data_IF_372720517345
#
_entry.id   IF_372720517345
#
_cell.length_a   1.000
_cell.length_b   1.000
_cell.length_c   1.000
_cell.angle_alpha   90.00
_cell.angle_beta   90.00
_cell.angle_gamma   90.00
#
_symmetry.space_group_name_H-M   'P 1'
#
loop_
_entity.id
_entity.type
_entity.pdbx_description
1 polymer ?
#
# COMPACT_ATOMS: atom_id res chain seq x y z
N UNK A 1 15.75 1.11 -5.01
CA UNK A 1 15.82 1.66 -4.26
C UNK A 1 16.05 1.70 -2.47
N UNK A 2 17.31 2.59 -2.77
CA UNK A 2 18.17 2.72 -1.37
C UNK A 2 17.61 3.53 0.00
N UNK A 3 16.89 4.27 -0.31
CA UNK A 3 16.48 4.46 0.88
C UNK A 3 14.93 4.06 1.81
N UNK A 4 14.88 3.13 2.39
CA UNK A 4 14.03 3.25 3.74
C UNK A 4 12.83 4.22 3.74
N UNK A 5 11.56 3.92 2.96
CA UNK A 5 10.39 4.16 2.97
C UNK A 5 9.56 4.67 3.96
N UNK A 6 9.11 5.47 4.03
CA UNK A 6 7.74 6.02 5.06
C UNK A 6 6.90 4.76 5.58
N UNK A 7 6.74 4.37 6.93
CA UNK A 7 5.74 3.65 7.05
C UNK A 7 5.63 2.03 7.10
N UNK A 8 7.38 1.72 7.03
CA UNK A 8 7.49 0.41 6.38
C UNK A 8 6.94 -0.11 7.57
N UNK A 9 6.41 -0.32 8.81
CA UNK A 9 6.18 -0.99 9.98
C UNK A 9 4.47 -1.05 9.93
N UNK A 10 3.76 -0.16 9.06
CA UNK A 10 2.39 0.07 9.08
C UNK A 10 1.64 -0.94 8.35
N UNK A 11 1.83 -2.59 8.87
CA UNK A 11 1.38 -3.63 8.09
C UNK A 11 0.08 -3.62 8.24
N UNK A 12 -1.24 -3.16 8.71
CA UNK A 12 -2.15 -3.32 8.74
C UNK A 12 -2.58 -2.18 7.62
N UNK A 13 -1.91 -1.23 7.56
CA UNK A 13 -2.50 -0.04 6.38
C UNK A 13 -1.91 -0.13 5.22
N UNK A 14 -1.03 -1.63 4.76
CA UNK A 14 -0.30 -1.99 3.56
C UNK A 14 -1.10 -2.89 3.63
N UNK A 15 -2.00 -3.97 4.24
CA UNK A 15 -2.64 -4.91 3.85
C UNK A 15 -4.10 -4.32 3.53
N UNK A 16 -4.69 -3.14 3.86
CA UNK A 16 -6.09 -2.29 3.37
C UNK A 16 -5.79 -1.83 2.22
N UNK A 17 -3.83 -1.31 1.52
CA UNK A 17 -4.09 -0.80 0.71
C UNK A 17 -3.88 -1.41 -0.30
N UNK A 18 -3.68 -3.19 -0.30
CA UNK A 18 -3.13 -4.16 -0.92
C UNK A 18 -4.71 -4.78 -1.41
N UNK A 19 -5.66 -4.64 -0.44
CA UNK A 19 -6.88 -5.20 -0.69
C UNK A 19 -7.93 -4.48 -1.18
N UNK A 20 -7.21 -2.80 -1.48
CA UNK A 20 -8.00 -1.96 -2.21
C UNK A 20 -7.42 -2.16 -3.33
N UNK A 21 -6.28 -2.22 -3.65
CA UNK A 21 -6.10 -2.45 -4.97
C UNK A 21 -6.62 -3.78 -5.52
N UNK A 22 -6.46 -5.11 -4.72
CA UNK A 22 -7.26 -5.97 -5.28
C UNK A 22 -8.99 -5.75 -5.69
N UNK A 23 -9.73 -5.19 -4.89
CA UNK A 23 -10.92 -4.70 -5.65
C UNK A 23 -11.38 -3.46 -6.41
N UNK A 24 -10.24 -2.83 -6.63
CA UNK A 24 -10.36 -1.58 -7.39
C UNK A 24 -10.53 -2.22 -8.83
N UNK A 25 -9.84 -3.41 -9.00
CA UNK A 25 -8.84 -4.30 -10.38
C UNK A 25 -10.61 -5.65 -10.25
N UNK A 26 -10.76 -5.96 -9.38
CA UNK A 26 -11.88 -7.01 -9.52
C UNK A 26 -13.24 -5.80 -10.04
N UNK A 27 -13.47 -4.72 -9.50
CA UNK A 27 -14.64 -3.93 -9.86
C UNK A 27 -14.46 -3.20 -11.09
N UNK A 28 -13.14 -2.80 -11.39
CA UNK A 28 -13.03 -2.13 -12.06
C UNK A 28 -12.07 -2.53 -13.88
N UNK A 29 -11.36 -3.30 -13.70
CA UNK A 29 -10.96 -4.15 -14.50
C UNK A 29 -12.37 -4.96 -16.02
N UNK A 30 -13.50 -5.47 -15.41
CA UNK A 30 -14.75 -5.79 -16.33
C UNK A 30 -14.96 -4.42 -17.40
N UNK A 31 -14.82 -3.35 -17.04
CA UNK A 31 -15.59 -2.11 -17.71
C UNK A 31 -14.71 -2.03 -18.46
N UNK A 32 -12.99 -2.15 -18.56
CA UNK A 32 -11.92 -1.74 -19.18
C UNK A 32 -11.81 -2.77 -20.45
N UNK A 33 -12.03 -4.20 -20.27
CA UNK A 33 -12.19 -5.16 -20.84
C UNK A 33 -13.63 -4.85 -21.98
N UNK A 34 -14.51 -5.18 -21.51
CA UNK A 34 -15.86 -4.33 -22.16
C UNK A 34 -15.55 -3.05 -23.32
N UNK A 35 -14.81 -2.25 -22.83
CA UNK A 35 -14.29 -1.16 -23.76
C UNK A 35 -13.27 -1.36 -24.28
N UNK A 36 -12.66 -3.08 -24.95
CA UNK A 36 -11.70 -2.84 -25.18
C UNK A 36 -10.53 -2.22 -24.97
N UNK A 37 -10.18 -2.20 -24.13
CA UNK A 37 -8.40 -1.02 -23.38
C UNK A 37 -8.00 -2.57 -22.38
N UNK A 38 -8.28 -3.34 -22.37
CA UNK A 38 -7.53 -4.46 -21.76
C UNK A 38 -8.20 -6.04 -21.80
N UNK A 39 -7.32 -6.59 -21.95
CA UNK A 39 -7.41 -8.21 -22.53
C UNK A 39 -8.22 -8.70 -21.23
N UNK A 40 -9.20 -9.62 -21.62
CA UNK A 40 -9.42 -10.77 -20.55
C UNK A 40 -8.29 -11.39 -20.04
N UNK A 41 -7.47 -12.02 -20.53
CA UNK A 41 -6.11 -12.50 -19.64
C UNK A 41 -5.53 -11.51 -18.87
N UNK A 42 -5.37 -10.46 -19.10
CA UNK A 42 -4.61 -9.52 -18.69
C UNK A 42 -5.50 -9.08 -17.61
N UNK A 43 -6.59 -8.99 -17.78
CA UNK A 43 -7.15 -8.35 -16.40
C UNK A 43 -7.35 -9.75 -15.05
N UNK A 44 -7.49 -11.33 -15.63
CA UNK A 44 -7.29 -11.96 -15.13
C UNK A 44 -5.93 -12.25 -14.15
N UNK A 45 -4.85 -11.95 -15.25
CA UNK A 45 -3.74 -11.53 -14.36
C UNK A 45 -3.59 -11.14 -13.57
N UNK A 46 -4.05 -9.41 -13.72
CA UNK A 46 -3.92 -8.66 -12.99
C UNK A 46 -4.28 -9.15 -11.62
N UNK A 47 -5.53 -9.27 -11.59
CA UNK A 47 -6.40 -9.68 -10.53
C UNK A 47 -6.08 -10.59 -9.57
N UNK A 48 -5.28 -11.97 -10.46
CA UNK A 48 -4.52 -12.88 -9.61
C UNK A 48 -3.13 -12.76 -9.22
N UNK A 49 -2.68 -11.59 -9.64
CA UNK A 49 -1.47 -11.09 -9.01
C UNK A 49 -1.65 -10.02 -7.68
N UNK A 50 -2.83 -9.00 -7.80
CA UNK A 50 -3.42 -8.69 -6.90
C UNK A 50 -3.85 -9.05 -5.42
N UNK A 51 -4.53 -10.28 -5.78
CA UNK A 51 -4.90 -10.95 -4.72
C UNK A 51 -4.19 -11.67 -4.15
N UNK A 52 -2.90 -12.38 -5.08
CA UNK A 52 -1.88 -12.92 -3.77
C UNK A 52 -0.92 -11.38 -3.06
N UNK A 53 -1.20 -10.19 -3.47
CA UNK A 53 -0.49 -9.37 -2.62
C UNK A 53 -1.46 -9.33 -1.41
N UNK A 54 -2.78 -9.24 -1.52
CA UNK A 54 -3.78 -9.18 -0.40
C UNK A 54 -3.83 -9.74 0.50
N UNK A 55 -3.43 -11.13 -0.07
CA UNK A 55 -3.14 -12.68 1.16
C UNK A 55 -2.31 -12.20 1.49
N UNK A 56 -1.00 -11.85 0.99
CA UNK A 56 0.20 -11.59 1.90
C UNK A 56 0.59 -11.09 3.15
N UNK A 57 0.14 -9.68 2.95
CA UNK A 57 -0.18 -8.49 3.48
C UNK A 57 -1.22 -8.79 4.35
N UNK A 58 -2.12 -9.34 4.40
CA UNK A 58 -3.39 -9.76 5.29
C UNK A 58 -2.58 -10.85 6.49
N UNK A 59 -1.85 -11.78 6.38
CA UNK A 59 -0.72 -12.64 7.05
C UNK A 59 0.33 -11.91 7.17
N UNK A 60 0.78 -10.86 7.03
CA UNK A 60 1.79 -10.45 7.61
C UNK A 60 1.36 -8.82 8.79
N UNK A 61 0.13 -8.63 8.26
CA UNK A 61 -0.71 -7.68 9.41
C UNK A 61 -0.88 -8.05 10.64
N UNK A 62 -1.60 -9.98 10.58
CA UNK A 62 -1.79 -10.60 12.06
C UNK A 62 -0.01 -11.34 12.59
N UNK A 63 1.22 -11.15 11.62
CA UNK A 63 2.35 -11.94 12.20
C UNK A 63 1.75 -13.49 11.72
N UNK A 64 1.36 -13.39 10.85
CA UNK A 64 0.87 -14.97 10.45
C UNK A 64 2.06 -15.39 9.07
N UNK A 65 2.52 -16.16 8.86
CA UNK A 65 2.92 -16.88 7.34
C UNK A 65 2.21 -16.98 6.34
N UNK A 66 2.67 -16.38 5.11
CA UNK A 66 1.31 -16.45 4.05
C UNK A 66 1.68 -17.56 3.33
N UNK A 67 0.05 -18.08 2.76
CA UNK A 67 1.04 -19.39 1.76
C UNK A 67 1.81 -19.02 0.64
N UNK A 68 2.70 -20.11 0.40
CA UNK A 68 3.21 -20.30 -0.44
C UNK A 68 2.21 -20.57 -2.28
N UNK A 69 1.44 -19.58 -2.56
CA UNK A 69 0.49 -19.73 -3.74
C UNK A 69 0.35 -18.14 -4.30
N UNK A 70 0.60 -18.31 -5.94
CA UNK A 70 -0.33 -17.62 -6.46
C UNK A 70 0.23 -16.40 -7.22
N UNK A 71 1.49 -16.01 -7.08
CA UNK A 71 2.44 -15.52 -7.67
C UNK A 71 3.62 -15.32 -7.53
N UNK A 72 4.76 -15.07 -8.50
CA UNK A 72 5.95 -14.81 -8.09
C UNK A 72 6.52 -13.27 -7.76
N UNK A 73 7.61 -13.46 -7.53
CA UNK A 73 8.11 -12.00 -6.58
C UNK A 73 8.74 -11.30 -7.56
N UNK A 74 8.96 -11.52 -8.98
CA UNK A 74 9.29 -10.63 -10.00
C UNK A 74 7.60 -9.84 -10.88
N UNK A 75 6.75 -10.49 -10.75
CA UNK A 75 5.01 -10.25 -10.92
C UNK A 75 4.71 -9.60 -9.86
N UNK A 76 4.34 -9.74 -8.55
CA UNK A 76 4.55 -8.62 -7.42
C UNK A 76 5.43 -7.17 -7.74
N UNK A 77 6.48 -7.29 -7.69
CA UNK A 77 7.27 -6.33 -7.87
C UNK A 77 6.90 -5.65 -9.22
N UNK A 78 6.50 -5.88 -10.32
CA UNK A 78 5.80 -5.27 -11.56
C UNK A 78 4.30 -4.28 -10.92
N UNK A 79 3.92 -5.40 -10.82
CA UNK A 79 2.26 -4.91 -10.06
C UNK A 79 2.47 -4.14 -9.41
N UNK A 80 2.92 -3.85 -7.83
CA UNK A 80 3.42 -2.63 -7.26
C UNK A 80 3.82 -2.01 -8.06
N UNK A 81 5.06 -1.56 -8.60
CA UNK A 81 5.38 -0.56 -9.41
C UNK A 81 4.40 0.23 -10.71
N UNK A 82 3.47 -0.69 -10.98
CA UNK A 82 2.59 -0.39 -11.89
C UNK A 82 1.49 0.56 -10.83
N UNK A 83 0.89 -0.25 -10.18
CA UNK A 83 0.04 0.67 -9.33
C UNK A 83 0.93 1.66 -8.46
N UNK A 84 1.60 1.67 -8.21
CA UNK A 84 2.63 3.20 -7.53
C UNK A 84 2.82 3.98 -8.67
N UNK A 85 2.53 3.84 -10.00
CA UNK A 85 2.78 5.09 -10.94
C UNK A 85 1.60 5.59 -11.01
N UNK A 86 0.41 4.59 -10.78
CA UNK A 86 -0.80 5.44 -11.35
C UNK A 86 -1.24 6.03 -9.90
N UNK A 87 -0.65 5.45 -8.56
CA UNK A 87 -1.64 6.64 -7.48
C UNK A 87 -0.03 7.63 -7.54
N UNK A 88 0.73 7.42 -7.99
CA UNK A 88 1.35 9.14 -8.37
C UNK A 88 1.32 9.85 -9.07
N UNK A 89 0.33 9.10 -9.93
CA UNK A 89 -0.03 10.40 -10.87
C UNK A 89 -1.76 10.90 -9.97
N UNK A 90 -2.22 10.30 -9.74
CA UNK A 90 -3.42 11.02 -8.99
C UNK A 90 -3.23 11.34 -8.13
N UNK A 91 -2.36 11.44 -6.82
CA UNK A 91 -1.38 12.64 -6.36
C UNK A 91 -0.89 13.92 -6.51
N UNK A 92 -0.14 13.68 -7.64
CA UNK A 92 0.56 15.05 -8.60
C UNK A 92 -0.77 15.56 -9.00
N UNK A 93 -1.38 15.04 -9.56
CA UNK A 93 -2.89 15.78 -9.83
C UNK A 93 -3.66 16.48 -8.78
N UNK A 94 -3.97 15.81 -7.87
CA UNK A 94 -4.42 16.35 -6.43
C UNK A 94 -3.38 17.66 -5.82
N UNK A 95 -2.19 17.41 -5.58
CA UNK A 95 -1.61 18.39 -5.34
C UNK A 95 -1.38 19.47 -6.46
N UNK A 96 -1.28 19.74 -7.62
CA UNK A 96 -1.44 20.52 -8.58
C UNK A 96 -2.77 21.25 -8.20
N UNK A 97 -4.19 20.46 -8.23
CA UNK A 97 -4.99 21.50 -8.03
C UNK A 97 -4.90 22.33 -6.85
N UNK A 98 -4.44 21.66 -5.59
CA UNK A 98 -4.17 22.43 -4.60
C UNK A 98 -3.31 24.14 -4.65
N UNK A 99 -2.27 23.59 -5.42
CA UNK A 99 -1.00 24.23 -6.38
C UNK A 99 -1.86 25.50 -7.28
N UNK A 100 -2.80 25.32 -8.00
CA UNK A 100 -3.81 25.91 -8.90
C UNK A 100 -4.62 26.74 -8.01
N UNK A 101 -5.10 26.26 -6.53
CA UNK A 101 -6.32 27.26 -6.05
C UNK A 101 -5.38 28.22 -4.84
N UNK A 102 -4.49 27.99 -4.23
CA UNK A 102 -4.43 27.85 -3.25
C UNK A 102 -2.70 28.47 -3.23
N UNK A 103 -2.19 28.60 -4.39
CA UNK A 103 -0.43 28.55 -4.80
C UNK A 103 0.34 27.74 -4.18
N UNK A 104 1.45 28.06 -4.90
CA UNK A 104 3.10 26.76 -4.53
C UNK A 104 3.45 27.21 -2.94
N UNK A 105 3.12 28.52 -2.20
CA UNK A 105 3.41 28.16 -1.05
C UNK A 105 2.79 27.83 0.10
N UNK A 106 1.06 26.91 -0.35
CA UNK A 106 0.54 26.08 0.82
C UNK A 106 1.13 24.97 1.23
N UNK A 107 2.19 24.38 -0.02
CA UNK A 107 3.36 23.01 1.04
C UNK A 107 3.77 23.61 1.21
N UNK A 108 4.32 24.80 1.52
CA UNK A 108 4.99 25.21 3.28
C UNK A 108 5.07 24.01 4.39
N UNK A 109 3.44 24.09 4.50
CA UNK A 109 3.25 23.43 5.30
C UNK A 109 3.38 21.62 5.28
N UNK A 110 3.83 21.03 6.47
CA UNK A 110 4.06 19.98 6.84
C UNK A 110 2.55 18.97 6.27
N UNK A 111 3.13 17.34 6.12
CA UNK A 111 1.64 16.84 6.46
C UNK A 111 0.86 16.65 7.61
N UNK A 112 1.55 17.35 8.69
CA UNK A 112 1.07 17.03 9.77
C UNK A 112 0.02 17.90 9.96
N UNK A 113 0.63 19.18 9.76
CA UNK A 113 -0.44 20.73 9.47
C UNK A 113 -1.63 20.19 8.20
N UNK A 114 -1.48 20.08 7.27
CA UNK A 114 -2.33 19.33 6.53
C UNK A 114 -3.69 18.40 6.58
N UNK A 115 -3.08 17.39 7.80
CA UNK A 115 -3.86 16.67 8.44
C UNK A 115 -4.88 17.23 9.22
N UNK A 116 -4.02 18.46 10.00
CA UNK A 116 -4.82 19.21 11.34
C UNK A 116 -6.09 19.83 10.36
N UNK A 117 -5.59 20.56 9.35
CA UNK A 117 -7.34 20.94 8.05
C UNK A 117 -8.01 20.41 8.08
N UNK A 118 -7.97 19.13 8.21
CA UNK A 118 -8.78 17.84 7.88
C UNK A 118 -9.77 17.96 8.98
N UNK A 119 -9.21 17.45 10.18
CA UNK A 119 -9.65 17.24 11.33
C UNK A 119 -10.30 18.60 11.99
N UNK A 120 -9.66 19.78 11.64
CA UNK A 120 -10.18 21.01 11.88
C UNK A 120 -11.94 21.70 11.16
N UNK A 121 -11.98 20.79 10.04
CA UNK A 121 -13.03 21.15 8.95
C UNK A 121 -12.70 22.02 7.99
N UNK A 122 -10.96 22.60 8.20
CA UNK A 122 -11.37 23.95 7.08
C UNK A 122 -11.86 23.45 5.72
N UNK A 123 -12.18 25.06 5.15
CA UNK A 123 -12.58 24.90 4.09
C UNK A 123 -11.81 24.12 2.92
N UNK A 124 -10.64 24.28 3.28
CA UNK A 124 -9.26 23.82 2.31
C UNK A 124 -9.10 22.46 2.24
N UNK A 125 -10.19 21.88 3.39
CA UNK A 125 -9.79 20.38 3.53
C UNK A 125 -10.44 19.33 2.43
N UNK A 126 -11.08 19.64 1.39
CA UNK A 126 -11.55 19.36 0.59
C UNK A 126 -11.00 18.90 -1.03
N UNK A 127 -9.68 20.26 -1.26
CA UNK A 127 -8.58 19.70 -1.82
C UNK A 127 -7.81 19.25 -1.07
N UNK A 128 -7.65 19.34 0.07
CA UNK A 128 -6.55 18.75 0.83
C UNK A 128 -6.56 17.27 0.68
N UNK A 129 -7.87 16.67 0.95
CA UNK A 129 -8.00 15.26 1.42
C UNK A 129 -7.71 14.26 0.28
N UNK A 130 -7.97 14.53 -1.11
CA UNK A 130 -7.59 13.80 -1.83
C UNK A 130 -5.73 13.48 -2.18
N UNK A 131 -5.78 14.33 -1.68
CA UNK A 131 -3.97 14.80 -1.74
C UNK A 131 -3.05 13.95 -0.79
N UNK A 132 -3.55 13.93 0.66
CA UNK A 132 -3.33 12.96 1.31
C UNK A 132 -3.25 11.73 1.39
N UNK A 133 -4.68 11.30 0.65
CA UNK A 133 -5.17 9.89 1.13
C UNK A 133 -3.91 9.50 -0.45
N UNK A 134 -3.92 10.11 -1.50
CA UNK A 134 -3.04 9.29 -2.75
C UNK A 134 -1.74 9.51 -2.27
N UNK A 135 -0.56 10.44 -1.23
CA UNK A 135 0.18 10.65 -0.42
C UNK A 135 0.85 9.55 0.38
N UNK A 136 -0.51 8.86 1.17
CA UNK A 136 -0.64 7.68 1.85
C UNK A 136 -0.68 6.95 1.19
N UNK A 137 -1.70 6.32 0.56
CA UNK A 137 -2.04 5.11 -0.18
C UNK A 137 -0.17 4.77 -1.29
N UNK A 138 0.57 5.95 -1.87
CA UNK A 138 1.48 6.00 -2.54
C UNK A 138 2.60 5.56 -1.57
N UNK A 139 2.85 5.93 -0.72
CA UNK A 139 3.47 5.55 0.94
C UNK A 139 3.53 3.91 1.03
N UNK A 140 2.27 3.62 1.44
CA UNK A 140 1.89 2.26 1.60
C UNK A 140 2.54 1.67 0.38
N UNK A 141 2.00 1.84 -0.92
CA UNK A 141 2.97 1.10 -1.94
C UNK A 141 4.42 0.80 -1.79
N UNK A 142 4.85 2.23 -1.90
CA UNK A 142 6.37 2.07 -1.61
C UNK A 142 6.78 1.08 -0.41
N UNK A 143 6.64 1.14 0.66
CA UNK A 143 6.81 0.25 1.29
C UNK A 143 6.84 -1.42 1.57
N UNK A 144 5.45 -1.70 0.87
CA UNK A 144 5.48 -3.13 0.44
C UNK A 144 6.05 -3.25 -0.81
N UNK A 145 6.34 -2.56 -1.78
CA UNK A 145 7.64 -2.64 -3.18
C UNK A 145 8.87 -3.25 -2.32
N UNK A 146 9.36 -1.92 -1.44
CA UNK A 146 11.02 -1.67 -0.79
C UNK A 146 10.49 -3.64 -0.27
N UNK A 147 9.90 -3.69 0.77
CA UNK A 147 9.61 -5.01 1.29
C UNK A 147 9.79 -6.33 -0.01
N UNK A 148 9.01 -6.21 -0.78
CA UNK A 148 9.18 -7.33 -1.67
C UNK A 148 10.42 -7.07 -2.45
N UNK A 149 11.30 -6.42 -2.23
CA UNK A 149 12.40 -5.86 -3.26
C UNK A 149 13.94 -6.37 -2.56
N UNK A 150 13.51 -7.19 -1.14
CA UNK A 150 15.00 -6.87 -0.03
C UNK A 150 15.28 -8.83 -0.73
N UNK A 151 16.37 -9.29 -0.36
CA UNK A 151 16.74 -10.22 -0.63
C UNK A 151 16.20 -11.40 0.69
N UNK A 152 16.06 -12.50 0.22
CA UNK A 152 15.43 -13.47 0.78
C UNK A 152 15.30 -13.78 2.17
N UNK A 153 16.56 -13.54 2.73
CA UNK A 153 16.92 -13.68 3.93
C UNK A 153 16.81 -12.60 4.98
N UNK A 154 16.15 -11.34 3.73
CA UNK A 154 16.28 -9.90 4.78
C UNK A 154 14.78 -9.27 4.91
N UNK A 155 13.31 -10.21 3.25
CA UNK A 155 12.49 -10.01 3.22
C UNK A 155 11.41 -10.18 4.34
N UNK A 156 10.37 -9.72 4.34
CA UNK A 156 9.29 -9.72 5.08
C UNK A 156 9.21 -11.55 5.74
N UNK A 157 8.59 -12.24 4.91
CA UNK A 157 8.51 -13.46 5.11
C UNK A 157 9.49 -14.05 6.30
N UNK A 158 10.83 -14.04 5.75
CA UNK A 158 11.68 -13.95 7.05
C UNK A 158 11.93 -13.61 8.23
N UNK A 159 11.39 -12.67 8.58
CA UNK A 159 11.58 -11.73 9.54
C UNK A 159 10.35 -12.37 10.27
N UNK A 160 8.98 -12.59 9.57
CA UNK A 160 7.98 -13.03 10.33
C UNK A 160 8.21 -14.31 11.02
N UNK A 161 8.80 -15.25 10.36
CA UNK A 161 9.18 -16.49 10.43
C UNK A 161 10.23 -16.22 11.54
N UNK A 162 11.25 -15.46 11.76
CA UNK A 162 12.21 -15.47 13.09
C UNK A 162 11.11 -14.69 13.87
N UNK A 163 9.83 -13.89 13.89
CA UNK A 163 9.07 -13.35 14.93
C UNK A 163 8.35 -14.63 15.48
N UNK A 164 7.74 -15.91 14.83
CA UNK A 164 7.24 -16.61 14.94
C UNK A 164 8.08 -17.97 16.04
N UNK A 165 9.57 -17.90 15.30
CA UNK A 165 10.20 -19.02 16.33
C UNK A 165 10.53 -18.27 17.50
N UNK A 166 10.84 -16.91 17.34
CA UNK A 166 11.62 -16.38 19.13
C UNK A 166 10.04 -16.66 19.53
N UNK A 167 8.69 -16.42 19.43
CA UNK A 167 7.38 -16.87 20.38
C UNK A 167 7.11 -18.07 20.52
N UNK A 168 7.52 -19.15 19.89
CA UNK A 168 7.49 -20.63 20.44
C UNK A 168 8.77 -20.70 21.02
N UNK A 169 9.84 -20.51 21.14
CA UNK A 169 10.95 -20.46 22.28
C UNK A 169 10.70 -19.58 23.72
N UNK A 170 10.02 -18.98 23.45
CA UNK A 170 9.60 -18.20 24.81
C UNK A 170 10.13 -16.90 24.96
N UNK A 171 10.63 -16.34 23.94
CA UNK A 171 11.31 -15.13 23.80
C UNK A 171 10.66 -13.70 24.27
N UNK A 172 9.03 -14.00 23.91
CA UNK A 172 8.51 -13.14 24.43
C UNK A 172 6.96 -13.56 25.33
N UNK A 173 7.47 -13.23 26.94
CA UNK A 173 6.65 -13.80 27.59
C UNK A 173 5.21 -12.74 27.88
N UNK A 174 3.99 -12.89 27.44
CA UNK A 174 3.07 -12.57 27.55
C UNK A 174 2.45 -11.54 26.30
N UNK A 175 1.51 -12.33 25.65
CA UNK A 175 0.13 -11.77 25.34
C UNK A 175 -0.75 -12.21 25.75
N UNK A 176 -1.08 -12.75 26.90
CA UNK A 176 -2.47 -12.95 27.67
C UNK A 176 -1.80 -12.16 28.61
N UNK A 177 -2.88 -10.98 28.61
CA UNK A 177 -3.59 -10.50 29.67
C UNK A 177 -4.16 -8.54 28.91
N UNK A 178 -5.05 -8.56 28.57
CA UNK A 178 -5.92 -7.62 28.62
C UNK A 178 -7.25 -7.86 28.50
N UNK A 179 -7.83 -8.33 29.75
CA UNK A 179 -9.34 -8.45 30.23
C UNK A 179 -10.17 -7.44 29.82
#
# INVERSE_FOLDING_TARGET
MTDRPRFIYAYAEMAQVAEDVRRNRAEGDPALVEAGKLSVEDAAMRLRISSAIAVDWAHYARDELPPIKGATDEEKVADLRAVLAGATKRRDHARQAIVSEYGKRFFVRSLAELWALVDMQHTTAVRVLPYLHWESYAAALEAMLWWQQRAPYCNRRAITFANIQLRQMGYFPHERAVA
#
